data_IF_007070998205
#
_entry.id   IF_007070998205
#
_cell.length_a   1.000
_cell.length_b   1.000
_cell.length_c   1.000
_cell.angle_alpha   90.00
_cell.angle_beta   90.00
_cell.angle_gamma   90.00
#
_symmetry.space_group_name_H-M   'P 1'
#
loop_
_entity.id
_entity.type
_entity.pdbx_description
1 polymer ?
#
# COMPACT_ATOMS: atom_id res chain seq x y z
N UNK A 1 22.34 59.73 -57.43
CA UNK A 1 22.05 60.15 -56.00
C UNK A 1 23.28 59.19 -55.10
N UNK A 2 24.52 60.19 -55.09
CA UNK A 2 25.26 59.36 -54.12
C UNK A 2 24.82 59.09 -52.63
N UNK A 3 24.78 58.32 -51.62
CA UNK A 3 24.40 58.30 -50.77
C UNK A 3 25.68 57.97 -49.75
N UNK A 4 25.88 59.50 -49.06
CA UNK A 4 27.00 59.73 -48.30
C UNK A 4 26.83 58.94 -46.58
N UNK A 5 26.96 57.93 -46.53
CA UNK A 5 26.63 57.00 -45.05
C UNK A 5 28.01 57.26 -44.21
N UNK A 6 27.36 58.15 -43.11
CA UNK A 6 28.38 58.97 -42.09
C UNK A 6 28.52 57.09 -41.45
N UNK A 7 30.52 57.20 -41.50
CA UNK A 7 30.79 55.51 -41.31
C UNK A 7 30.22 55.22 -39.85
N UNK A 8 29.34 56.06 -38.72
CA UNK A 8 29.02 55.77 -37.55
C UNK A 8 27.52 54.85 -37.94
N UNK A 9 26.78 55.59 -38.94
CA UNK A 9 25.63 54.52 -38.83
C UNK A 9 25.58 53.48 -39.40
N UNK A 10 26.97 52.95 -39.77
CA UNK A 10 26.68 51.46 -39.77
C UNK A 10 27.95 50.76 -38.89
N UNK A 11 27.74 51.47 -37.76
CA UNK A 11 28.14 50.24 -36.71
C UNK A 11 27.15 50.09 -35.90
N UNK A 12 25.90 50.76 -35.33
CA UNK A 12 24.78 49.84 -34.61
C UNK A 12 24.12 49.24 -34.94
N UNK A 13 23.56 49.19 -36.57
CA UNK A 13 23.54 47.46 -36.97
C UNK A 13 24.19 46.54 -37.80
N UNK A 14 25.67 46.72 -37.18
CA UNK A 14 26.57 45.91 -37.46
C UNK A 14 26.54 45.23 -35.54
N UNK A 15 26.72 45.69 -34.68
CA UNK A 15 26.49 45.78 -33.14
C UNK A 15 25.14 44.90 -33.33
N UNK A 16 24.06 45.50 -33.76
CA UNK A 16 22.75 44.68 -34.02
C UNK A 16 22.79 43.00 -34.55
N UNK A 17 23.06 43.06 -35.49
CA UNK A 17 23.79 42.16 -36.30
C UNK A 17 24.03 40.96 -35.76
N UNK A 18 25.55 41.41 -35.11
CA UNK A 18 26.73 40.24 -34.30
C UNK A 18 26.04 40.08 -33.00
N UNK A 19 24.75 40.71 -31.90
CA UNK A 19 24.17 40.08 -31.30
C UNK A 19 22.80 39.14 -31.50
N UNK A 20 22.42 39.01 -32.87
CA UNK A 20 21.24 38.50 -33.38
C UNK A 20 22.11 37.05 -33.85
N UNK A 21 23.37 36.98 -34.07
CA UNK A 21 24.43 35.88 -34.75
C UNK A 21 24.41 35.43 -32.99
N UNK A 22 25.21 36.07 -32.25
CA UNK A 22 25.17 35.46 -31.22
C UNK A 22 23.91 34.58 -30.33
N UNK A 23 23.06 35.59 -30.20
CA UNK A 23 21.77 35.25 -29.83
C UNK A 23 20.84 34.01 -30.28
N UNK A 24 21.23 33.61 -31.84
CA UNK A 24 20.90 32.66 -32.55
C UNK A 24 21.56 31.53 -32.23
N UNK A 25 22.74 31.79 -32.49
CA UNK A 25 24.17 30.65 -32.47
C UNK A 25 23.62 29.87 -30.69
N UNK A 26 23.51 30.80 -29.76
CA UNK A 26 23.24 29.91 -28.71
C UNK A 26 22.24 29.37 -28.22
N UNK A 27 20.96 30.06 -28.89
CA UNK A 27 19.29 29.25 -28.85
C UNK A 27 19.48 28.05 -29.84
N UNK A 28 20.43 28.09 -30.62
CA UNK A 28 20.64 26.93 -31.88
C UNK A 28 21.70 25.83 -30.75
N UNK A 29 22.35 26.29 -30.17
CA UNK A 29 23.36 25.73 -29.21
C UNK A 29 22.48 24.75 -28.21
N UNK A 30 21.77 25.60 -27.46
CA UNK A 30 20.93 24.85 -26.54
C UNK A 30 19.83 24.06 -26.85
N UNK A 31 19.56 24.52 -28.13
CA UNK A 31 18.22 22.89 -28.86
C UNK A 31 19.04 22.30 -29.23
N UNK A 32 20.27 22.26 -30.21
CA UNK A 32 21.04 21.24 -30.28
C UNK A 32 21.17 20.18 -29.29
N UNK A 33 21.83 20.85 -28.15
CA UNK A 33 22.21 20.01 -27.35
C UNK A 33 20.55 18.82 -25.97
N UNK A 34 19.56 19.55 -26.21
CA UNK A 34 18.37 19.28 -26.11
C UNK A 34 18.32 18.12 -26.55
N UNK A 35 18.39 18.06 -28.07
CA UNK A 35 18.16 16.80 -29.16
C UNK A 35 18.83 16.16 -29.36
N UNK A 36 20.16 16.31 -29.21
CA UNK A 36 21.23 15.36 -29.50
C UNK A 36 22.34 14.85 -28.81
N UNK A 37 21.91 14.61 -27.01
CA UNK A 37 22.20 14.05 -26.65
C UNK A 37 23.82 13.88 -26.43
N UNK A 38 24.51 14.76 -25.23
CA UNK A 38 25.21 14.15 -24.59
C UNK A 38 24.89 15.67 -23.36
N UNK A 39 24.52 15.51 -22.75
CA UNK A 39 24.44 15.75 -21.10
C UNK A 39 25.67 15.12 -20.01
N UNK A 40 26.15 15.96 -19.36
CA UNK A 40 27.21 15.70 -18.14
C UNK A 40 26.67 16.15 -17.09
N UNK A 41 26.20 14.87 -16.40
CA UNK A 41 25.54 15.00 -14.77
C UNK A 41 26.87 14.98 -13.59
N UNK A 42 26.79 15.85 -12.77
CA UNK A 42 27.75 15.98 -11.42
C UNK A 42 28.00 14.57 -11.16
N UNK A 43 26.71 13.88 -10.47
CA UNK A 43 26.26 12.55 -9.84
C UNK A 43 25.67 11.55 -10.98
N UNK A 44 25.35 10.40 -10.14
CA UNK A 44 24.51 9.73 -10.33
C UNK A 44 24.30 9.00 -11.92
N UNK A 45 25.37 9.65 -13.17
CA UNK A 45 25.34 9.19 -14.70
C UNK A 45 25.05 7.73 -14.86
N UNK A 46 25.50 7.24 -14.20
CA UNK A 46 25.46 5.50 -14.95
C UNK A 46 23.80 5.03 -14.15
N UNK A 47 23.62 5.69 -13.45
CA UNK A 47 21.93 5.24 -12.87
C UNK A 47 21.53 6.13 -13.95
N UNK A 48 20.94 7.06 -14.19
CA UNK A 48 20.60 7.82 -14.85
C UNK A 48 20.13 7.34 -16.58
N UNK A 49 21.58 6.44 -16.84
CA UNK A 49 21.38 5.99 -18.19
C UNK A 49 19.46 4.90 -18.43
N UNK A 50 19.68 3.97 -17.10
CA UNK A 50 18.41 3.13 -17.44
C UNK A 50 17.11 4.00 -16.36
N UNK A 51 17.01 5.00 -16.41
CA UNK A 51 16.00 6.22 -16.17
C UNK A 51 14.83 6.73 -17.02
N UNK A 52 13.72 6.67 -16.99
CA UNK A 52 13.03 7.79 -17.90
C UNK A 52 13.22 9.20 -17.63
N UNK A 53 13.90 9.85 -18.71
CA UNK A 53 14.36 10.85 -18.87
C UNK A 53 13.15 11.87 -18.85
N UNK A 54 12.78 13.07 -18.38
CA UNK A 54 12.45 14.52 -18.98
C UNK A 54 13.36 15.33 -18.87
N UNK A 55 13.15 16.49 -19.80
CA UNK A 55 13.77 17.53 -20.69
C UNK A 55 13.00 18.81 -20.03
N UNK A 56 13.52 19.87 -19.17
CA UNK A 56 12.50 20.97 -19.40
C UNK A 56 13.99 22.26 -19.82
N UNK A 57 13.59 23.79 -19.99
CA UNK A 57 14.25 24.32 -20.23
C UNK A 57 15.55 24.61 -19.17
N UNK A 58 16.90 24.47 -18.97
CA UNK A 58 17.89 24.53 -18.14
C UNK A 58 17.51 23.57 -16.84
N UNK A 59 16.87 22.45 -16.73
CA UNK A 59 16.47 21.19 -15.75
C UNK A 59 16.25 19.74 -16.52
N UNK A 60 16.86 18.98 -15.98
CA UNK A 60 16.65 17.70 -16.33
C UNK A 60 16.27 16.76 -15.04
N UNK A 61 15.32 15.97 -15.40
CA UNK A 61 15.25 14.92 -14.52
C UNK A 61 15.06 13.47 -14.92
N UNK A 62 15.51 12.57 -13.38
CA UNK A 62 15.17 11.34 -14.28
C UNK A 62 14.52 10.32 -13.11
N UNK A 63 13.24 9.41 -13.43
CA UNK A 63 12.54 9.08 -13.00
C UNK A 63 13.55 7.05 -12.94
N UNK A 64 13.05 6.67 -12.22
CA UNK A 64 13.32 5.26 -12.66
C UNK A 64 12.83 4.58 -11.29
N UNK A 65 12.57 2.92 -11.54
CA UNK A 65 11.93 2.29 -10.41
C UNK A 65 13.07 1.05 -10.13
N UNK A 66 12.71 1.50 -8.44
CA UNK A 66 14.29 0.43 -7.43
C UNK A 66 12.91 -0.11 -6.36
N UNK A 67 14.06 -1.21 -5.79
CA UNK A 67 13.11 -1.92 -4.62
C UNK A 67 14.24 -1.33 -3.68
N UNK A 68 14.06 -0.30 -2.47
CA UNK A 68 14.49 -0.26 -1.40
C UNK A 68 14.81 -1.23 -0.58
N UNK A 69 16.03 -1.45 0.07
CA UNK A 69 16.17 -2.91 0.38
C UNK A 69 16.91 -2.91 2.14
N UNK A 70 17.01 -1.39 2.18
CA UNK A 70 17.90 -0.78 3.83
C UNK A 70 18.20 0.91 3.78
N UNK A 71 18.09 1.80 4.76
CA UNK A 71 18.56 2.71 4.76
C UNK A 71 19.20 2.14 5.98
N UNK A 72 21.17 3.60 5.85
CA UNK A 72 21.65 4.00 7.28
C UNK A 72 21.83 5.45 7.17
N UNK A 73 21.73 5.77 8.18
CA UNK A 73 22.30 6.87 8.57
C UNK A 73 23.90 7.03 8.66
N UNK A 74 24.68 7.53 8.09
CA UNK A 74 25.67 7.65 8.56
C UNK A 74 26.62 8.80 8.41
N UNK A 75 27.31 9.19 9.74
CA UNK A 75 28.00 10.57 10.22
C UNK A 75 26.80 11.44 10.22
N UNK A 76 26.93 12.55 10.72
CA UNK A 76 26.02 13.39 11.52
C UNK A 76 24.95 14.05 10.47
N UNK A 77 25.06 13.62 8.93
CA UNK A 77 24.47 14.41 8.19
C UNK A 77 24.58 13.88 6.75
N UNK A 78 24.81 12.55 6.84
CA UNK A 78 24.63 11.66 5.40
C UNK A 78 23.44 10.45 5.49
N UNK A 79 22.89 10.35 4.30
CA UNK A 79 21.74 9.40 4.24
C UNK A 79 21.83 8.21 3.15
N UNK A 80 22.18 7.38 3.17
CA UNK A 80 22.84 5.82 2.60
C UNK A 80 21.42 5.10 2.18
N UNK A 81 20.98 4.88 1.05
CA UNK A 81 19.70 3.77 0.53
C UNK A 81 20.59 2.97 -0.19
N UNK A 82 20.22 1.62 0.15
CA UNK A 82 21.33 0.22 -0.25
C UNK A 82 19.49 -0.13 -1.10
N UNK A 83 19.67 -0.16 -2.56
CA UNK A 83 18.43 -0.45 -3.40
C UNK A 83 18.63 -1.50 -4.85
N UNK A 84 17.65 -2.07 -4.96
CA UNK A 84 18.14 -2.87 -6.56
C UNK A 84 17.36 -1.86 -7.16
N UNK A 85 18.19 -1.10 -8.39
CA UNK A 85 17.63 -0.48 -9.33
C UNK A 85 16.91 -1.59 -10.13
N UNK A 86 15.69 -1.52 -11.08
CA UNK A 86 15.43 -1.58 -12.38
C UNK A 86 15.61 -1.14 -13.52
N UNK A 87 16.36 -1.84 -14.45
CA UNK A 87 17.14 -1.46 -15.69
C UNK A 87 16.15 -1.81 -16.72
N UNK A 88 16.24 -1.28 -17.90
CA UNK A 88 15.52 -1.06 -19.14
C UNK A 88 14.62 -2.89 -19.81
N UNK A 89 16.13 -3.59 -19.01
CA UNK A 89 15.44 -5.17 -19.73
C UNK A 89 14.39 -5.55 -18.17
N UNK A 90 14.13 -5.12 -17.08
CA UNK A 90 13.81 -5.44 -16.07
C UNK A 90 14.50 -6.45 -15.51
N UNK A 91 16.02 -6.34 -15.16
CA UNK A 91 17.17 -6.71 -14.34
C UNK A 91 17.30 -6.08 -13.29
N UNK A 92 17.58 -6.53 -11.90
CA UNK A 92 17.77 -5.67 -10.86
C UNK A 92 19.41 -5.46 -10.61
N UNK A 93 19.48 -4.34 -10.96
CA UNK A 93 21.24 -3.95 -10.33
C UNK A 93 21.24 -2.96 -8.47
N UNK A 94 22.20 -3.97 -7.94
CA UNK A 94 22.28 -3.54 -6.71
C UNK A 94 23.69 -1.96 -7.23
N UNK A 95 22.36 -0.86 -6.08
CA UNK A 95 23.00 0.47 -6.28
C UNK A 95 23.21 0.57 -4.85
N UNK A 96 24.12 1.50 -4.15
CA UNK A 96 23.93 2.38 -3.35
C UNK A 96 24.33 4.34 -3.16
N UNK A 97 23.47 4.94 -2.74
CA UNK A 97 23.24 6.15 -3.00
C UNK A 97 23.30 6.88 -1.66
N UNK A 98 24.58 7.45 -1.34
CA UNK A 98 24.36 8.32 0.19
C UNK A 98 24.50 9.94 -0.46
N UNK A 99 23.73 10.47 0.39
CA UNK A 99 23.96 12.36 -0.07
C UNK A 99 23.56 12.70 1.34
N UNK A 100 23.77 14.31 1.17
CA UNK A 100 23.60 14.82 2.50
C UNK A 100 22.14 14.82 2.61
N UNK A 101 21.61 15.32 3.96
CA UNK A 101 20.14 15.18 4.74
C UNK A 101 19.27 16.30 3.82
N UNK A 102 19.55 17.31 3.57
CA UNK A 102 19.15 18.37 2.53
C UNK A 102 18.83 18.53 1.21
N UNK A 103 19.12 17.25 0.52
CA UNK A 103 19.32 16.74 -0.50
C UNK A 103 18.19 15.96 -1.00
N UNK A 104 17.85 14.75 0.08
CA UNK A 104 17.30 13.53 0.11
C UNK A 104 15.82 14.11 0.56
N UNK A 105 14.91 13.79 -0.71
CA UNK A 105 13.21 13.74 0.42
C UNK A 105 12.57 12.29 0.22
N UNK A 106 12.28 11.63 1.58
CA UNK A 106 11.34 10.69 1.62
C UNK A 106 10.76 10.43 2.85
N UNK A 107 9.45 10.02 2.79
CA UNK A 107 8.81 9.49 4.07
C UNK A 107 9.44 8.34 5.02
N UNK A 108 10.05 8.58 5.96
CA UNK A 108 10.98 7.77 6.84
C UNK A 108 9.63 6.65 7.74
N UNK A 109 8.80 7.18 7.71
CA UNK A 109 8.09 5.85 8.72
C UNK A 109 7.60 4.92 7.38
N UNK A 110 7.21 5.31 6.19
CA UNK A 110 7.04 4.52 5.27
C UNK A 110 8.00 3.22 4.48
N UNK A 111 8.81 4.22 4.53
CA UNK A 111 9.95 3.51 3.72
C UNK A 111 11.11 2.71 4.86
N UNK A 112 11.37 2.52 5.91
CA UNK A 112 11.54 1.86 6.51
C UNK A 112 11.20 0.38 7.21
N UNK A 113 11.06 -0.55 6.71
CA UNK A 113 10.39 -1.74 7.19
C UNK A 113 11.95 -2.66 7.26
N UNK A 114 11.34 -3.79 7.09
CA UNK A 114 12.21 -5.32 7.28
C UNK A 114 11.92 -5.90 5.86
N UNK A 115 11.07 -5.17 5.13
CA UNK A 115 10.48 -5.33 3.76
C UNK A 115 11.55 -4.97 2.67
N UNK A 116 11.61 -5.34 1.53
CA UNK A 116 11.77 -4.76 0.34
C UNK A 116 10.37 -3.92 0.03
N UNK A 117 10.93 -2.18 -0.40
CA UNK A 117 9.95 -1.47 -0.68
C UNK A 117 10.18 -1.02 -2.07
N UNK A 118 8.52 -1.29 -3.21
CA UNK A 118 8.81 -0.82 -4.34
C UNK A 118 9.02 0.77 -4.23
N UNK A 119 9.69 1.59 -4.62
CA UNK A 119 10.14 3.43 -4.73
C UNK A 119 9.98 3.33 -6.30
N UNK A 120 9.54 4.95 -6.61
CA UNK A 120 10.03 5.24 -7.66
C UNK A 120 10.71 6.63 -7.38
N UNK A 121 12.50 6.52 -7.79
CA UNK A 121 13.33 7.11 -7.50
C UNK A 121 13.74 8.55 -8.19
N UNK A 122 13.81 9.79 -8.08
CA UNK A 122 13.41 11.13 -8.32
C UNK A 122 14.40 11.62 -8.62
N UNK A 123 15.49 11.48 -9.37
CA UNK A 123 16.70 13.20 -9.29
C UNK A 123 16.01 14.00 -10.60
N UNK A 124 16.43 15.05 -9.49
CA UNK A 124 16.51 16.53 -10.32
C UNK A 124 17.69 17.21 -10.47
N UNK A 125 17.89 17.80 -11.58
CA UNK A 125 19.25 18.17 -12.01
C UNK A 125 19.03 19.48 -12.33
N UNK A 126 19.39 20.91 -12.09
CA UNK A 126 19.90 22.17 -12.82
C UNK A 126 21.25 22.27 -13.47
N UNK A 127 21.25 23.26 -14.85
CA UNK A 127 22.27 23.34 -15.71
C UNK A 127 22.91 25.03 -14.90
N UNK A 128 24.06 24.69 -14.34
CA UNK A 128 24.49 25.99 -13.99
C UNK A 128 25.34 26.45 -15.89
N UNK A 129 25.31 27.83 -16.17
CA UNK A 129 25.32 28.51 -17.10
C UNK A 129 26.53 28.12 -17.74
N UNK A 130 26.75 27.42 -18.56
CA UNK A 130 27.90 26.78 -19.02
C UNK A 130 28.67 25.75 -18.73
N UNK A 131 28.17 24.85 -17.86
CA UNK A 131 28.14 23.89 -16.86
C UNK A 131 27.62 22.51 -16.84
N UNK A 132 27.83 21.48 -16.32
CA UNK A 132 27.50 20.74 -16.01
C UNK A 132 26.02 20.62 -14.88
N UNK A 133 25.11 19.57 -15.35
CA UNK A 133 24.04 19.56 -14.89
C UNK A 133 24.47 19.44 -12.66
N UNK A 134 24.02 19.81 -12.33
CA UNK A 134 24.27 19.98 -10.70
C UNK A 134 23.01 19.15 -10.10
N UNK A 135 23.56 17.59 -9.31
CA UNK A 135 21.56 17.49 -8.42
C UNK A 135 21.34 18.44 -7.63
N UNK A 136 19.80 18.93 -8.15
CA UNK A 136 19.73 19.44 -6.99
C UNK A 136 18.12 19.09 -5.52
N UNK A 137 17.52 17.70 -5.82
CA UNK A 137 17.20 17.23 -5.24
C UNK A 137 17.10 15.59 -5.58
N UNK A 138 16.96 14.65 -4.51
CA UNK A 138 16.76 13.00 -4.75
C UNK A 138 15.54 13.04 -4.11
N UNK A 139 14.65 12.39 -4.83
CA UNK A 139 13.59 12.21 -3.97
C UNK A 139 12.99 10.57 -3.85
N UNK A 140 12.49 9.88 -2.81
CA UNK A 140 12.46 8.62 -3.07
C UNK A 140 10.19 8.80 -2.78
N UNK A 141 9.57 8.02 -3.77
CA UNK A 141 8.21 8.09 -3.52
C UNK A 141 7.96 6.47 -3.29
N UNK A 142 6.86 6.24 -2.80
CA UNK A 142 6.20 5.04 -3.15
C UNK A 142 5.82 4.59 -4.63
N UNK A 143 5.81 3.28 -4.96
CA UNK A 143 5.12 2.70 -6.07
C UNK A 143 3.69 2.83 -5.97
N UNK A 144 2.21 2.81 -6.23
CA UNK A 144 1.21 2.63 -6.75
C UNK A 144 1.27 0.74 -6.63
N UNK A 145 0.09 0.26 -6.08
CA UNK A 145 0.04 -1.17 -5.88
C UNK A 145 0.05 -1.96 -7.36
N UNK A 146 -0.75 -1.12 -8.02
CA UNK A 146 -0.82 -1.53 -10.00
C UNK A 146 0.35 -1.31 -10.44
N UNK A 147 1.25 -0.30 -9.95
CA UNK A 147 2.42 -0.18 -10.39
C UNK A 147 3.60 -1.12 -10.03
N UNK A 148 3.49 -1.56 -9.14
CA UNK A 148 4.01 -2.69 -8.22
C UNK A 148 3.87 -3.51 -9.07
N UNK A 149 2.05 -4.33 -9.11
CA UNK A 149 2.25 -5.68 -9.80
C UNK A 149 2.55 -5.68 -10.96
N UNK A 150 2.51 -4.39 -11.75
CA UNK A 150 3.28 -4.51 -13.61
C UNK A 150 4.59 -4.69 -13.09
N UNK A 151 5.25 -3.53 -12.07
CA UNK A 151 7.01 -4.19 -12.11
C UNK A 151 6.96 -5.63 -11.73
N UNK A 152 6.57 -5.84 -10.79
CA UNK A 152 6.97 -7.12 -10.29
C UNK A 152 6.56 -8.44 -11.62
N UNK A 153 5.59 -8.53 -12.17
CA UNK A 153 5.22 -9.30 -13.36
C UNK A 153 6.50 -9.68 -14.03
N UNK A 154 7.50 -8.17 -14.49
CA UNK A 154 8.36 -8.14 -15.89
C UNK A 154 9.84 -8.51 -15.09
N UNK A 155 10.14 -8.35 -13.20
CA UNK A 155 11.09 -8.62 -13.20
C UNK A 155 11.43 -10.12 -12.35
N UNK A 156 10.30 -10.54 -12.41
CA UNK A 156 10.29 -12.10 -11.47
C UNK A 156 11.14 -13.25 -12.49
N UNK A 157 10.29 -12.99 -14.07
CA UNK A 157 11.23 -14.01 -14.67
C UNK A 157 12.45 -13.41 -14.88
N UNK A 158 12.93 -12.44 -14.76
CA UNK A 158 14.33 -12.15 -14.76
C UNK A 158 15.26 -12.34 -13.62
N UNK A 159 14.70 -13.13 -12.51
CA UNK A 159 15.52 -13.89 -11.72
C UNK A 159 15.62 -13.28 -10.14
N UNK A 160 14.45 -12.00 -9.95
CA UNK A 160 14.13 -11.08 -9.28
C UNK A 160 13.52 -12.37 -7.70
N UNK A 161 14.19 -12.31 -6.45
CA UNK A 161 13.39 -13.31 -5.43
C UNK A 161 12.32 -12.32 -5.56
N UNK A 162 11.11 -13.62 -4.94
CA UNK A 162 9.69 -13.57 -4.81
C UNK A 162 9.41 -13.36 -3.62
N UNK A 163 10.05 -12.82 -2.61
CA UNK A 163 9.83 -12.78 -1.29
C UNK A 163 9.94 -11.23 -0.90
N UNK A 164 9.50 -11.24 -0.08
CA UNK A 164 9.23 -10.46 1.22
C UNK A 164 9.19 -8.88 0.50
N UNK A 165 7.97 -8.39 -0.34
CA UNK A 165 8.39 -6.95 -1.05
C UNK A 165 6.42 -6.42 -0.70
N UNK A 166 7.07 -5.03 -0.50
CA UNK A 166 6.12 -4.62 0.81
C UNK A 166 4.80 -4.03 -0.26
N UNK A 167 3.74 -4.16 0.43
CA UNK A 167 2.35 -3.82 -0.67
C UNK A 167 1.74 -2.86 0.20
N UNK A 168 1.17 -1.72 -0.74
CA UNK A 168 0.49 -0.70 0.14
C UNK A 168 -0.78 -0.88 0.97
N UNK A 169 -1.46 -1.36 0.25
CA UNK A 169 -2.88 -1.67 0.51
C UNK A 169 -2.33 -2.93 1.86
N UNK A 170 -1.55 -3.81 1.75
CA UNK A 170 -1.63 -4.66 2.86
C UNK A 170 -0.78 -3.75 4.25
N UNK A 171 -0.52 -2.85 4.06
CA UNK A 171 0.20 -1.97 5.19
C UNK A 171 -0.98 -0.71 6.04
N UNK A 172 -1.64 -0.61 4.80
CA UNK A 172 -2.89 0.33 5.43
C UNK A 172 -3.49 -0.79 6.26
N UNK A 173 -3.89 -2.30 5.63
CA UNK A 173 -4.35 -3.22 6.17
C UNK A 173 -4.05 -3.92 7.53
N UNK A 174 -2.87 -3.65 7.85
CA UNK A 174 -2.18 -3.68 8.71
C UNK A 174 -2.16 -2.64 9.91
N UNK A 175 -2.00 -1.13 9.40
CA UNK A 175 -1.95 -0.13 10.43
C UNK A 175 -3.45 0.06 10.77
N UNK A 176 -4.99 -0.31 9.47
CA UNK A 176 -6.04 -0.19 10.47
C UNK A 176 -6.00 -1.58 11.41
N UNK A 177 -5.61 -2.19 11.11
CA UNK A 177 -5.89 -3.79 12.23
C UNK A 177 -7.31 -4.54 11.41
N UNK A 178 -7.79 -4.11 10.43
CA UNK A 178 -8.82 -4.40 9.76
C UNK A 178 -9.51 -3.63 8.43
N UNK A 179 -10.11 -5.20 7.41
CA UNK A 179 -10.73 -4.32 6.25
C UNK A 179 -11.82 -4.85 5.65
N UNK A 180 -12.96 -4.00 5.13
CA UNK A 180 -14.08 -4.73 4.71
C UNK A 180 -14.08 -6.05 3.52
N UNK A 181 -14.35 -6.65 3.47
CA UNK A 181 -14.13 -8.28 2.39
C UNK A 181 -15.29 -7.96 1.39
N UNK A 182 -15.59 -8.91 0.60
CA UNK A 182 -16.71 -9.11 -0.30
C UNK A 182 -18.23 -8.91 0.23
N UNK A 183 -19.16 -8.26 -0.24
CA UNK A 183 -20.58 -8.78 -0.23
C UNK A 183 -20.27 -10.37 0.08
N UNK A 184 -21.25 -11.10 0.52
CA UNK A 184 -22.14 -12.16 0.67
C UNK A 184 -23.35 -11.67 -0.04
N UNK A 185 -23.91 -12.28 -1.15
CA UNK A 185 -24.98 -12.32 -1.95
C UNK A 185 -25.79 -13.28 -1.18
N UNK A 186 -27.22 -12.67 -1.17
CA UNK A 186 -28.22 -13.97 0.26
C UNK A 186 -28.84 -13.56 -1.70
N UNK A 187 -30.40 -14.35 -1.44
CA UNK A 187 -31.61 -14.88 -2.10
C UNK A 187 -32.01 -12.94 -2.51
N UNK A 188 -32.73 -12.68 -3.73
CA UNK A 188 -32.98 -11.99 -4.28
C UNK A 188 -31.86 -10.57 -4.49
N UNK A 189 -30.72 -11.10 -4.49
CA UNK A 189 -29.55 -10.19 -4.45
C UNK A 189 -29.02 -8.98 -3.60
N UNK A 190 -30.01 -9.31 -2.14
CA UNK A 190 -29.59 -8.96 -1.34
C UNK A 190 -28.36 -9.11 -0.41
N UNK A 191 -27.59 -8.33 0.25
CA UNK A 191 -26.16 -8.31 0.49
C UNK A 191 -25.58 -8.93 1.94
N UNK A 192 -24.90 -9.35 2.50
CA UNK A 192 -24.41 -9.27 3.73
C UNK A 192 -23.32 -8.99 3.46
N UNK A 193 -22.85 -7.65 4.24
CA UNK A 193 -21.38 -7.44 4.82
C UNK A 193 -20.61 -8.05 5.74
N UNK A 194 -18.94 -8.03 5.15
CA UNK A 194 -17.94 -8.87 5.84
C UNK A 194 -16.86 -7.90 6.30
N UNK A 195 -16.56 -7.96 7.47
CA UNK A 195 -14.82 -7.45 8.17
C UNK A 195 -14.37 -8.00 8.38
N UNK A 196 -12.98 -8.59 8.27
CA UNK A 196 -11.73 -9.50 9.01
C UNK A 196 -10.89 -8.08 9.54
N UNK A 197 -10.65 -8.76 10.92
CA UNK A 197 -9.40 -8.38 11.68
C UNK A 197 -8.60 -9.09 11.48
N UNK A 198 -7.47 -8.38 11.23
CA UNK A 198 -6.47 -9.18 9.90
C UNK A 198 -5.35 -9.51 11.31
N UNK A 199 -4.83 -9.12 12.37
CA UNK A 199 -4.38 -9.42 13.51
C UNK A 199 -5.09 -9.88 14.55
N UNK A 200 -5.27 -10.92 15.57
CA UNK A 200 -6.04 -11.19 16.86
C UNK A 200 -4.63 -12.41 17.33
N UNK A 201 -4.65 -12.32 18.64
CA UNK A 201 -4.30 -13.28 19.46
C UNK A 201 -5.06 -13.67 20.41
N UNK A 202 -5.27 -15.08 20.36
CA UNK A 202 -6.20 -15.87 21.14
C UNK A 202 -5.60 -16.20 22.60
N UNK A 203 -6.44 -15.31 23.65
CA UNK A 203 -5.52 -15.54 25.05
C UNK A 203 -5.82 -16.70 25.73
N UNK A 204 -7.68 -16.82 25.18
CA UNK A 204 -7.86 -18.08 26.05
C UNK A 204 -9.31 -18.33 25.29
N UNK A 205 -9.68 -19.70 25.23
CA UNK A 205 -10.90 -20.54 24.30
C UNK A 205 -11.71 -21.58 25.32
N UNK A 206 -12.82 -21.63 25.29
CA UNK A 206 -13.69 -22.10 26.44
C UNK A 206 -15.25 -22.28 25.82
N UNK A 207 -15.77 -23.46 26.53
CA UNK A 207 -17.04 -23.42 26.26
C UNK A 207 -17.58 -22.95 27.32
N UNK A 208 -18.38 -21.80 27.69
CA UNK A 208 -19.51 -21.29 28.74
C UNK A 208 -21.06 -21.72 28.30
N UNK A 209 -21.86 -22.27 29.06
CA UNK A 209 -23.34 -22.29 28.88
C UNK A 209 -23.41 -23.61 27.54
N UNK A 210 -23.83 -22.40 26.42
CA UNK A 210 -23.91 -23.06 25.50
C UNK A 210 -23.51 -22.48 24.19
N UNK A 211 -22.14 -21.87 24.36
CA UNK A 211 -21.51 -21.47 23.44
C UNK A 211 -19.80 -21.51 23.71
N UNK A 212 -19.25 -21.78 22.21
CA UNK A 212 -18.04 -21.00 22.64
C UNK A 212 -17.63 -19.98 22.92
N UNK A 213 -16.79 -19.27 23.82
CA UNK A 213 -16.41 -18.29 24.50
C UNK A 213 -14.98 -17.95 23.98
N UNK A 214 -14.37 -16.87 22.97
CA UNK A 214 -12.88 -16.46 22.83
C UNK A 214 -12.22 -15.37 23.16
N UNK A 215 -12.00 -15.14 24.33
CA UNK A 215 -11.12 -14.26 24.84
C UNK A 215 -9.62 -13.68 23.95
N UNK A 216 -9.85 -12.35 22.86
CA UNK A 216 -9.14 -11.99 22.08
C UNK A 216 -8.06 -10.67 22.01
N UNK A 217 -7.16 -10.48 21.98
CA UNK A 217 -6.24 -9.56 21.33
C UNK A 217 -6.56 -9.14 20.79
N UNK A 218 -6.83 -8.00 19.93
CA UNK A 218 -6.96 -7.54 18.45
C UNK A 218 -5.83 -6.49 18.69
N UNK A 219 -5.18 -5.77 17.16
CA UNK A 219 -4.68 -4.97 17.36
C UNK A 219 -5.37 -4.13 16.09
N UNK A 220 -5.97 -2.88 16.51
CA UNK A 220 -6.89 -1.87 15.63
C UNK A 220 -5.82 -0.61 15.72
N UNK A 221 -5.73 -0.03 14.76
CA UNK A 221 -4.93 1.30 14.44
C UNK A 221 -4.11 1.13 15.31
N UNK A 222 -2.82 0.00 15.44
CA UNK A 222 -1.31 0.05 16.33
C UNK A 222 -1.60 0.22 17.47
N UNK A 223 -3.48 0.28 18.02
CA UNK A 223 -3.47 -0.25 19.64
C UNK A 223 -3.96 -1.62 19.69
N UNK A 224 -3.44 -2.58 20.85
CA UNK A 224 -4.01 -3.43 21.63
C UNK A 224 -5.70 -3.36 22.42
N UNK A 225 -6.25 -4.12 22.08
CA UNK A 225 -7.86 -4.08 22.70
C UNK A 225 -8.20 -5.66 23.02
N UNK A 226 -8.76 -5.80 24.10
CA UNK A 226 -9.53 -6.84 24.31
C UNK A 226 -11.01 -7.11 24.10
N UNK A 227 -11.07 -8.58 23.34
CA UNK A 227 -12.65 -8.62 23.22
C UNK A 227 -12.92 -9.98 23.33
N UNK A 228 -14.20 -10.13 24.03
CA UNK A 228 -14.90 -11.77 24.12
C UNK A 228 -15.91 -12.00 22.83
N UNK A 229 -15.56 -12.83 21.97
CA UNK A 229 -16.95 -12.90 21.29
C UNK A 229 -17.24 -13.99 21.69
N UNK A 230 -18.10 -14.46 21.36
CA UNK A 230 -19.09 -15.65 21.42
C UNK A 230 -19.52 -16.21 20.18
N UNK A 231 -20.02 -17.89 19.98
CA UNK A 231 -20.90 -18.09 18.98
C UNK A 231 -21.09 -19.76 19.12
N UNK A 232 -22.06 -20.35 18.85
CA UNK A 232 -22.46 -21.70 18.98
C UNK A 232 -21.83 -22.61 17.85
N UNK A 233 -21.51 -22.11 16.87
CA UNK A 233 -21.03 -22.46 15.69
C UNK A 233 -20.55 -21.47 14.66
N UNK A 234 -19.48 -21.87 14.08
CA UNK A 234 -18.47 -20.89 13.44
C UNK A 234 -17.81 -21.66 12.02
N UNK A 235 -16.91 -20.83 10.88
CA UNK A 235 -15.80 -21.34 9.90
C UNK A 235 -14.72 -21.48 10.56
N UNK A 236 -13.68 -22.61 11.09
CA UNK A 236 -12.77 -22.74 11.10
C UNK A 236 -11.42 -22.83 10.26
N UNK A 237 -10.66 -22.30 10.27
CA UNK A 237 -9.55 -23.02 8.98
C UNK A 237 -7.89 -22.83 10.28
N UNK A 238 -6.85 -23.50 9.67
CA UNK A 238 -5.85 -23.43 10.08
C UNK A 238 -4.73 -23.63 8.72
N UNK A 239 -4.38 -22.18 8.75
CA UNK A 239 -3.73 -22.23 7.45
C UNK A 239 -2.86 -22.75 6.50
N UNK A 240 -2.00 -23.87 7.51
CA UNK A 240 -1.64 -25.50 6.87
C UNK A 240 -2.41 -26.71 6.72
N UNK A 241 -3.57 -26.16 6.79
CA UNK A 241 -4.41 -27.68 5.93
C UNK A 241 -5.49 -27.39 5.05
N UNK A 242 -5.48 -25.50 4.62
CA UNK A 242 -6.45 -25.00 3.81
C UNK A 242 -7.60 -25.81 3.66
N UNK A 243 -8.18 -26.53 4.96
CA UNK A 243 -9.70 -26.96 4.62
C UNK A 243 -10.07 -26.24 5.19
N UNK A 244 -11.77 -24.97 5.28
CA UNK A 244 -12.09 -24.77 6.16
C UNK A 244 -13.30 -25.81 6.63
N UNK A 245 -13.23 -25.56 8.05
CA UNK A 245 -14.17 -26.84 8.74
C UNK A 245 -15.07 -26.09 9.71
N UNK A 246 -16.25 -26.58 10.01
CA UNK A 246 -17.59 -26.27 10.95
C UNK A 246 -16.61 -26.69 12.43
N UNK A 247 -17.02 -25.45 13.21
CA UNK A 247 -16.01 -25.35 14.33
C UNK A 247 -17.64 -25.04 15.26
N UNK A 248 -17.83 -26.24 16.59
CA UNK A 248 -19.33 -26.09 17.56
C UNK A 248 -18.88 -26.72 18.42
N UNK A 249 -20.08 -27.01 19.66
CA UNK A 249 -19.50 -27.23 20.79
C UNK A 249 -19.03 -28.86 20.82
N UNK A 250 -19.55 -29.43 19.68
CA UNK A 250 -19.26 -31.10 19.61
C UNK A 250 -17.87 -31.18 19.66
N UNK A 251 -17.08 -30.70 19.19
CA UNK A 251 -15.17 -30.76 18.12
C UNK A 251 -14.63 -29.81 18.75
N UNK A 252 -15.05 -28.70 19.75
CA UNK A 252 -14.31 -27.57 20.16
C UNK A 252 -13.29 -28.06 20.45
N UNK A 253 -13.19 -29.30 21.30
CA UNK A 253 -11.91 -29.91 22.35
C UNK A 253 -11.26 -30.69 20.85
N UNK A 254 -11.53 -30.73 20.24
CA UNK A 254 -10.37 -31.28 18.91
C UNK A 254 -9.28 -30.64 17.96
N UNK A 255 -9.63 -29.18 18.30
CA UNK A 255 -8.70 -28.13 18.06
C UNK A 255 -7.93 -27.54 19.04
N UNK A 256 -6.57 -27.32 18.31
CA UNK A 256 -5.81 -26.45 19.14
C UNK A 256 -5.92 -24.67 19.04
N UNK A 257 -6.43 -24.15 20.11
CA UNK A 257 -7.08 -22.45 19.80
C UNK A 257 -6.15 -21.54 20.26
N UNK A 258 -4.50 -21.99 19.84
CA UNK A 258 -3.82 -21.09 20.80
C UNK A 258 -2.97 -20.34 19.50
N UNK A 259 -3.09 -18.84 19.39
CA UNK A 259 -1.44 -18.29 18.46
C UNK A 259 -2.52 -17.35 18.08
N UNK A 260 -1.61 -16.36 16.68
CA UNK A 260 -1.97 -15.94 15.79
C UNK A 260 -3.27 -16.13 14.96
N UNK A 261 -4.72 -15.45 15.13
CA UNK A 261 -5.74 -15.63 14.21
C UNK A 261 -6.01 -14.23 13.12
N UNK A 262 -6.93 -14.80 11.65
CA UNK A 262 -7.64 -13.66 11.54
C UNK A 262 -9.05 -13.79 12.10
N UNK A 263 -10.05 -13.03 12.33
CA UNK A 263 -11.55 -12.98 12.76
C UNK A 263 -11.81 -12.53 11.84
N UNK A 264 -13.54 -12.83 10.88
CA UNK A 264 -14.33 -12.50 10.31
C UNK A 264 -15.95 -12.34 10.65
N UNK A 265 -16.26 -10.89 11.05
CA UNK A 265 -17.18 -11.09 10.95
C UNK A 265 -18.66 -10.69 10.00
N UNK A 266 -19.61 -10.77 10.30
CA UNK A 266 -20.56 -10.72 9.50
C UNK A 266 -21.45 -9.08 10.10
N UNK A 267 -22.11 -8.58 9.36
CA UNK A 267 -23.29 -7.34 9.16
C UNK A 267 -23.76 -6.80 8.80
N UNK A 268 -24.98 -6.41 8.81
CA UNK A 268 -26.15 -5.50 7.93
C UNK A 268 -25.67 -3.96 7.32
N UNK A 269 -25.76 -3.83 6.53
CA UNK A 269 -25.85 -2.38 6.36
C UNK A 269 -27.30 -1.49 6.88
N UNK A 270 -27.17 -0.61 7.61
CA UNK A 270 -28.48 0.04 8.34
C UNK A 270 -30.31 0.27 8.07
N UNK A 271 -29.99 0.89 6.27
CA UNK A 271 -30.86 0.31 5.66
C UNK A 271 -31.16 -0.86 5.11
N UNK A 272 -30.12 -1.60 5.14
CA UNK A 272 -30.77 -3.08 4.53
C UNK A 272 -32.19 -3.62 4.82
N UNK A 273 -32.94 -3.98 4.57
CA UNK A 273 -34.37 -4.87 4.41
C UNK A 273 -34.23 -6.23 4.49
N UNK A 274 -33.34 -6.39 4.87
CA UNK A 274 -32.88 -8.48 4.83
C UNK A 274 -33.68 -8.38 6.46
N UNK A 275 -34.30 -9.97 6.14
CA UNK A 275 -35.06 -10.59 7.35
C UNK A 275 -34.19 -11.81 7.73
N UNK A 276 -34.77 -12.18 8.97
CA UNK A 276 -34.39 -13.72 9.11
C UNK A 276 -34.90 -14.79 8.51
N UNK A 277 -36.09 -14.74 7.61
CA UNK A 277 -36.29 -15.57 7.05
C UNK A 277 -35.85 -15.24 5.57
N UNK A 278 -35.12 -14.23 4.91
CA UNK A 278 -34.39 -14.43 3.98
C UNK A 278 -32.72 -15.07 3.84
N UNK A 279 -32.35 -14.88 5.47
CA UNK A 279 -31.51 -15.69 5.69
C UNK A 279 -31.38 -17.21 5.59
N UNK A 280 -32.64 -17.48 6.80
CA UNK A 280 -33.39 -19.21 6.49
C UNK A 280 -33.91 -19.62 4.77
N UNK A 281 -33.94 -18.90 4.11
CA UNK A 281 -34.18 -19.58 3.04
C UNK A 281 -32.77 -19.42 2.05
N UNK A 282 -31.83 -18.63 2.49
CA UNK A 282 -31.02 -18.74 1.82
C UNK A 282 -29.86 -20.07 2.47
N UNK A 283 -29.93 -20.21 3.86
CA UNK A 283 -29.30 -21.15 4.71
C UNK A 283 -29.91 -22.83 4.35
N UNK A 284 -31.36 -22.81 3.66
CA UNK A 284 -31.45 -23.95 3.64
C UNK A 284 -31.57 -24.44 2.13
N UNK A 285 -30.70 -23.95 1.29
CA UNK A 285 -29.87 -24.26 -0.02
C UNK A 285 -28.74 -25.59 0.18
N UNK A 286 -28.99 -26.43 -0.26
CA UNK A 286 -27.73 -27.74 -0.51
C UNK A 286 -26.92 -26.86 -0.44
N UNK A 287 -26.12 -26.00 -0.98
CA UNK A 287 -24.90 -25.45 -1.14
C UNK A 287 -24.33 -24.29 -0.02
N UNK A 288 -24.80 -24.21 0.73
CA UNK A 288 -24.42 -22.87 1.74
C UNK A 288 -23.18 -23.17 2.07
N UNK A 289 -22.15 -21.83 1.79
CA UNK A 289 -20.95 -21.68 1.95
C UNK A 289 -20.51 -22.02 3.24
N UNK A 290 -19.79 -22.84 3.79
CA UNK A 290 -19.28 -22.86 5.15
C UNK A 290 -19.30 -21.73 6.38
N UNK A 291 -18.84 -20.50 5.49
CA UNK A 291 -18.40 -19.15 5.87
C UNK A 291 -19.92 -18.79 6.26
N UNK A 292 -20.77 -18.69 6.07
CA UNK A 292 -22.38 -18.99 6.43
C UNK A 292 -22.58 -19.33 7.39
N UNK A 293 -21.98 -20.30 7.96
CA UNK A 293 -22.90 -21.07 9.00
C UNK A 293 -23.29 -20.26 10.80
N UNK A 294 -22.28 -19.04 10.63
CA UNK A 294 -22.72 -18.62 12.10
C UNK A 294 -24.03 -17.28 11.69
N UNK A 295 -24.15 -17.06 10.34
CA UNK A 295 -25.07 -15.80 9.99
C UNK A 295 -26.04 -17.25 9.94
N UNK A 296 -26.45 -18.36 9.41
CA UNK A 296 -27.52 -19.53 9.57
C UNK A 296 -27.82 -19.53 10.93
N UNK A 297 -26.93 -19.55 11.72
CA UNK A 297 -27.28 -20.12 13.71
C UNK A 297 -27.99 -18.61 14.41
N UNK A 298 -27.47 -17.93 13.90
CA UNK A 298 -27.64 -15.93 14.28
C UNK A 298 -29.34 -16.62 13.81
N UNK A 299 -29.13 -16.46 12.64
CA UNK A 299 -31.09 -16.52 12.07
C UNK A 299 -31.72 -17.14 12.55
N UNK A 300 -31.41 -18.36 13.27
CA UNK A 300 -32.24 -19.35 14.05
C UNK A 300 -32.67 -19.08 15.65
N UNK A 301 -31.78 -18.12 15.96
CA UNK A 301 -31.45 -18.14 17.35
C UNK A 301 -32.60 -16.57 18.03
N UNK A 302 -31.38 -15.75 17.40
CA UNK A 302 -31.50 -14.09 16.83
C UNK A 302 -32.45 -13.52 16.21
N UNK A 303 -32.50 -11.65 16.35
CA UNK A 303 -33.33 -11.31 15.54
C UNK A 303 -31.73 -10.24 14.45
N UNK A 304 -32.10 -10.39 13.70
CA UNK A 304 -31.01 -10.12 12.24
C UNK A 304 -30.61 -8.86 12.07
N UNK A 305 -31.94 -7.99 12.62
CA UNK A 305 -31.99 -6.65 12.57
C UNK A 305 -31.17 -6.30 13.78
N UNK A 306 -30.95 -6.78 14.76
CA UNK A 306 -29.58 -6.10 15.62
C UNK A 306 -28.59 -5.63 15.20
N UNK A 307 -27.93 -6.63 14.07
CA UNK A 307 -26.47 -6.50 13.72
C UNK A 307 -26.12 -5.40 12.63
N UNK A 308 -27.02 -4.50 12.60
CA UNK A 308 -27.20 -3.24 12.03
C UNK A 308 -26.39 -2.12 11.96
N UNK A 309 -25.21 -1.67 11.31
CA UNK A 309 -24.00 -1.10 11.14
C UNK A 309 -24.19 0.38 9.96
N UNK A 310 -24.25 1.50 9.95
CA UNK A 310 -24.41 2.14 9.23
C UNK A 310 -22.79 2.46 8.36
N UNK A 311 -21.81 2.49 9.04
CA UNK A 311 -20.69 2.31 8.53
C UNK A 311 -19.73 2.11 8.93
N UNK A 312 -18.80 1.10 8.99
CA UNK A 312 -18.17 0.07 9.85
C UNK A 312 -16.81 0.38 10.20
N UNK A 313 -16.76 1.47 9.39
CA UNK A 313 -15.23 2.42 10.28
C UNK A 313 -15.95 3.13 11.40
N UNK A 314 -16.40 4.05 11.44
CA UNK A 314 -17.31 4.82 12.22
C UNK A 314 -17.81 3.87 13.85
N UNK A 315 -18.27 2.68 12.84
CA UNK A 315 -18.70 1.86 14.13
C UNK A 315 -17.32 1.21 15.20
N UNK A 316 -16.36 1.13 14.26
CA UNK A 316 -15.16 0.48 15.02
C UNK A 316 -14.24 1.61 15.52
N UNK A 317 -14.61 2.94 14.99
CA UNK A 317 -13.96 4.17 15.70
C UNK A 317 -14.32 4.19 16.99
N UNK A 318 -16.23 4.36 17.16
CA UNK A 318 -17.18 4.56 18.20
C UNK A 318 -16.89 3.13 19.10
N UNK A 319 -16.60 2.21 19.05
CA UNK A 319 -16.29 1.04 19.92
C UNK A 319 -15.35 1.39 20.83
N UNK A 320 -14.25 2.07 19.54
CA UNK A 320 -12.48 2.12 20.66
C UNK A 320 -13.12 3.26 21.13
N UNK A 321 -13.77 4.35 21.25
CA UNK A 321 -13.58 5.81 21.89
C UNK A 321 -14.71 5.16 22.99
N UNK A 322 -15.65 4.06 22.98
CA UNK A 322 -15.94 3.62 23.96
C UNK A 322 -15.41 2.79 24.94
N UNK A 323 -14.16 2.28 25.18
CA UNK A 323 -13.76 1.09 25.70
C UNK A 323 -13.04 1.98 27.02
N UNK A 324 -13.52 0.99 27.60
CA UNK A 324 -13.05 0.86 28.78
C UNK A 324 -11.91 0.02 29.42
N UNK A 325 -10.92 0.17 29.84
CA UNK A 325 -9.24 -0.50 29.94
C UNK A 325 -8.85 -1.20 28.73
N UNK A 326 -9.28 -0.69 28.08
CA UNK A 326 -9.02 -1.37 26.43
C UNK A 326 -9.99 -2.53 26.36
N UNK A 327 -11.11 -2.54 26.86
CA UNK A 327 -11.88 -3.32 26.82
C UNK A 327 -12.52 -2.93 25.55
N UNK A 328 -13.25 -3.50 24.26
CA UNK A 328 -14.20 -3.31 23.20
C UNK A 328 -15.42 -4.34 22.97
N UNK A 329 -16.32 -4.20 22.65
CA UNK A 329 -17.51 -4.84 22.32
C UNK A 329 -17.79 -5.23 21.02
N UNK A 330 -17.97 -5.91 20.11
CA UNK A 330 -18.74 -5.91 18.77
C UNK A 330 -20.03 -6.51 18.61
N UNK A 331 -20.62 -5.91 19.31
CA UNK A 331 -22.22 -6.40 19.81
C UNK A 331 -23.34 -6.38 18.40
N UNK A 332 -22.47 -5.62 17.44
CA UNK A 332 -23.31 -5.43 15.79
C UNK A 332 -23.11 -6.40 15.16
N UNK A 333 -21.82 -6.98 15.26
CA UNK A 333 -21.12 -7.64 14.78
C UNK A 333 -21.20 -9.25 14.82
N UNK A 334 -21.62 -9.84 13.86
CA UNK A 334 -21.47 -11.63 13.88
C UNK A 334 -20.38 -12.42 13.79
N UNK A 335 -19.77 -13.20 14.75
CA UNK A 335 -18.65 -13.53 15.02
C UNK A 335 -18.70 -15.18 13.99
N UNK A 336 -18.13 -15.44 13.03
CA UNK A 336 -18.20 -15.90 11.88
C UNK A 336 -17.18 -16.83 11.55
N UNK A 337 -15.93 -16.41 11.42
CA UNK A 337 -14.76 -17.25 11.13
C UNK A 337 -13.83 -17.08 11.50
N UNK A 338 -12.65 -18.17 12.32
CA UNK A 338 -11.67 -18.05 12.46
C UNK A 338 -10.61 -18.58 12.12
N UNK A 339 -9.24 -17.83 11.68
CA UNK A 339 -8.20 -18.55 10.60
C UNK A 339 -6.99 -18.49 11.43
N UNK A 340 -6.67 -19.44 12.45
CA UNK A 340 -5.02 -19.58 13.07
C UNK A 340 -3.85 -19.65 11.73
N UNK A 341 -3.07 -18.23 12.30
CA UNK A 341 -2.06 -18.78 11.68
C UNK A 341 -0.98 -19.07 12.31
N UNK A 342 -0.02 -19.80 11.46
CA UNK A 342 1.42 -20.26 12.18
C UNK A 342 1.78 -19.39 12.98
#
# INVERSE_FOLDING_TARGET
MKIKIKKSNLIVPGIILLLVIVFSVFFFSERYNQVNGSFSLNKFQDIAENCEQTNSFGKISFKCSALLERYEEREENTECFFMALVDKDYKLQPITICEEKGVVEFDREEMITEQMVPIELNFYYTRILFGEYNLQKFELSLLMDEEIFELLDKVYPNGAPQMNIRRNALEEVKKAGYYPANDLIIADGKTVKRVFFYLGEIMDAKIEESEMVFDLKLNINREEFLTTLSAQKLSYEKEMDRSTRELSLSNFKDYDMDGITQVMFFYLDEKSNITNADILEYCSKEETDFDSIALCTIAETRNISEFKVKDIDKYIEDVRKSSEDGVVNFDKLIFAFLMLRP
#
